data_IF_352486106468
#
_entry.id   IF_352486106468
#
_cell.length_a   1.000
_cell.length_b   1.000
_cell.length_c   1.000
_cell.angle_alpha   90.00
_cell.angle_beta   90.00
_cell.angle_gamma   90.00
#
_symmetry.space_group_name_H-M   'P 1'
#
loop_
_entity.id
_entity.type
_entity.pdbx_description
1 polymer ?
#
# COMPACT_ATOMS: atom_id res chain seq x y z
N UNK A 1 14.75 1.99 -8.64
CA UNK A 1 14.17 2.89 -8.90
C UNK A 1 12.92 2.83 -8.45
N UNK A 2 12.10 3.96 -7.88
CA UNK A 2 10.90 4.50 -7.31
C UNK A 2 10.10 4.97 -8.04
N UNK A 3 8.76 4.91 -7.76
CA UNK A 3 7.62 6.18 -7.96
C UNK A 3 7.90 6.11 -6.78
N UNK A 4 7.99 7.57 -6.43
CA UNK A 4 7.42 8.60 -5.03
C UNK A 4 5.83 9.20 -5.60
N UNK A 5 5.09 8.73 -4.67
CA UNK A 5 3.38 9.71 -5.25
C UNK A 5 3.37 11.11 -4.83
N UNK A 6 2.38 11.60 -4.96
CA UNK A 6 1.80 13.33 -5.10
C UNK A 6 1.15 13.23 -3.94
N UNK A 7 1.13 14.30 -3.29
CA UNK A 7 -0.54 14.75 -2.20
C UNK A 7 -1.41 15.65 -3.82
N UNK A 8 -0.84 15.74 -4.83
CA UNK A 8 -1.58 17.03 -5.65
C UNK A 8 -3.00 16.95 -5.83
N UNK A 9 -4.06 17.74 -6.01
CA UNK A 9 -5.47 17.05 -5.73
C UNK A 9 -6.02 16.03 -4.86
N UNK A 10 -5.41 15.63 -3.91
CA UNK A 10 -5.41 14.38 -3.20
C UNK A 10 -7.13 15.22 -2.46
N UNK A 11 -7.97 14.19 -2.98
CA UNK A 11 -9.36 14.84 -2.69
C UNK A 11 -10.11 13.29 -1.90
N UNK A 12 -11.11 13.80 -1.22
CA UNK A 12 -11.91 12.39 -0.36
C UNK A 12 -12.85 12.46 -1.51
N UNK A 13 -12.79 10.95 -2.17
CA UNK A 13 -13.97 10.35 -2.80
C UNK A 13 -15.59 10.41 -2.76
N UNK A 14 -16.29 10.88 -3.53
CA UNK A 14 -17.85 10.41 -3.37
C UNK A 14 -17.97 9.49 -2.36
N UNK A 15 -19.12 9.71 -1.45
CA UNK A 15 -19.09 8.23 -0.35
C UNK A 15 -20.01 6.96 -1.18
N UNK A 16 -19.18 5.45 -0.92
CA UNK A 16 -19.70 4.32 -1.69
C UNK A 16 -19.79 3.64 -0.68
N UNK A 17 -20.79 2.74 -1.01
CA UNK A 17 -20.61 0.84 -0.62
C UNK A 17 -18.92 0.83 -0.42
N UNK A 18 -17.78 0.70 -1.48
CA UNK A 18 -16.38 0.75 -1.43
C UNK A 18 -15.54 1.26 -0.65
N UNK A 19 -15.78 2.21 0.20
CA UNK A 19 -14.76 3.14 1.57
C UNK A 19 -15.03 2.12 2.52
N UNK A 20 -16.32 1.24 2.54
CA UNK A 20 -15.45 0.45 3.61
C UNK A 20 -14.99 -0.53 3.67
N UNK A 21 -14.44 -0.68 2.81
CA UNK A 21 -13.11 -1.55 3.00
C UNK A 21 -12.19 -1.10 3.65
N UNK A 22 -11.83 0.48 3.26
CA UNK A 22 -10.72 0.92 4.36
C UNK A 22 -11.07 1.69 5.26
N UNK A 23 -12.13 1.65 5.80
CA UNK A 23 -13.22 2.44 7.20
C UNK A 23 -13.02 1.32 8.01
N UNK A 24 -12.39 1.30 9.64
CA UNK A 24 -12.06 0.60 10.47
C UNK A 24 -13.41 0.33 11.17
N UNK A 25 -13.72 -0.41 12.05
CA UNK A 25 -14.92 -0.99 12.00
C UNK A 25 -15.52 -0.42 13.35
N UNK A 26 -14.86 0.14 14.24
CA UNK A 26 -14.94 1.76 15.01
C UNK A 26 -15.44 2.75 14.32
N UNK A 27 -15.13 2.86 13.60
CA UNK A 27 -15.50 4.16 12.74
C UNK A 27 -16.35 4.13 11.97
N UNK A 28 -17.97 4.53 12.31
CA UNK A 28 -19.27 4.12 11.81
C UNK A 28 -19.53 5.77 10.82
N UNK A 29 -18.20 6.68 11.01
CA UNK A 29 -17.99 7.77 10.18
C UNK A 29 -17.53 7.94 9.07
N UNK A 30 -17.90 7.53 7.62
CA UNK A 30 -17.48 8.58 6.92
C UNK A 30 -18.25 9.42 7.08
N UNK A 31 -17.59 10.66 7.48
CA UNK A 31 -18.38 12.07 7.47
C UNK A 31 -19.36 11.75 5.94
N UNK A 32 -20.54 12.08 5.92
CA UNK A 32 -21.70 12.02 4.77
C UNK A 32 -20.97 13.52 3.78
N UNK A 33 -20.07 14.58 4.24
CA UNK A 33 -20.56 15.27 3.49
C UNK A 33 -19.13 16.14 3.77
N UNK A 34 -17.93 14.89 3.33
CA UNK A 34 -16.58 15.75 3.19
C UNK A 34 -16.06 14.95 2.02
N UNK A 35 -16.79 15.10 0.71
CA UNK A 35 -16.56 15.03 -0.33
C UNK A 35 -15.59 16.04 -0.73
N UNK A 36 -14.21 15.87 -1.34
CA UNK A 36 -13.62 17.21 -1.64
C UNK A 36 -12.26 17.06 -1.56
N UNK A 37 -11.83 18.24 -1.63
CA UNK A 37 -9.77 18.65 -1.29
C UNK A 37 -9.68 18.45 0.15
N UNK A 38 -8.66 17.87 1.00
CA UNK A 38 -7.81 17.80 1.87
C UNK A 38 -7.51 19.12 2.15
N UNK A 39 -7.93 19.94 3.79
CA UNK A 39 -7.51 20.59 4.43
C UNK A 39 -5.78 21.10 3.70
N UNK A 40 -5.64 23.00 3.86
CA UNK A 40 -4.71 23.32 2.60
C UNK A 40 -3.54 22.70 4.13
N UNK A 41 -3.55 22.78 5.07
CA UNK A 41 -2.64 22.50 6.07
C UNK A 41 -2.06 21.22 5.57
N UNK A 42 -2.85 20.03 5.73
CA UNK A 42 -2.70 18.46 5.45
C UNK A 42 -1.46 18.62 4.34
N UNK A 43 -2.26 19.50 2.86
CA UNK A 43 -1.84 19.63 1.30
C UNK A 43 0.12 20.16 1.69
N UNK A 44 0.25 21.03 2.69
CA UNK A 44 1.54 21.68 2.05
C UNK A 44 2.40 21.15 3.29
N UNK A 45 1.92 20.56 4.55
CA UNK A 45 2.94 19.55 5.18
C UNK A 45 2.94 18.12 4.49
N UNK A 46 2.02 17.71 4.06
CA UNK A 46 2.39 16.38 3.02
C UNK A 46 2.95 16.71 1.91
N UNK A 47 3.36 17.80 0.91
CA UNK A 47 4.22 17.86 0.16
C UNK A 47 5.48 18.49 0.35
N UNK A 48 6.09 19.29 1.36
CA UNK A 48 7.34 19.34 2.02
C UNK A 48 7.63 18.05 2.26
N UNK A 49 6.76 16.95 3.13
CA UNK A 49 7.49 15.99 3.44
C UNK A 49 8.09 15.10 2.12
N UNK A 50 7.32 14.72 1.21
CA UNK A 50 7.42 14.20 0.08
C UNK A 50 8.57 14.55 -0.69
N UNK A 51 8.93 15.67 -0.74
CA UNK A 51 10.00 16.60 -1.28
C UNK A 51 11.46 16.31 -0.29
N UNK A 52 11.11 16.29 1.26
CA UNK A 52 12.08 15.63 1.77
C UNK A 52 12.45 14.18 1.67
N UNK A 53 11.49 13.12 1.65
CA UNK A 53 12.13 12.33 1.71
C UNK A 53 12.43 11.95 -0.16
N UNK A 54 11.77 12.38 -0.98
CA UNK A 54 12.21 12.49 -2.52
C UNK A 54 13.86 12.87 -2.27
N UNK A 55 14.32 14.14 -1.89
CA UNK A 55 15.56 14.44 -1.22
C UNK A 55 16.83 13.19 -0.08
N UNK A 56 16.01 12.50 0.74
CA UNK A 56 16.37 11.31 0.81
C UNK A 56 17.18 10.34 0.15
N UNK A 57 16.04 9.77 -0.53
CA UNK A 57 16.06 8.86 -1.29
C UNK A 57 17.40 9.02 -2.58
N UNK A 58 17.29 10.27 -3.43
CA UNK A 58 18.21 10.92 -3.94
C UNK A 58 19.72 10.56 -3.52
N UNK A 59 19.79 10.90 -2.29
CA UNK A 59 21.21 10.94 -1.16
C UNK A 59 21.93 9.71 -1.31
N UNK A 60 20.44 9.28 -1.43
CA UNK A 60 20.93 7.23 -0.91
C UNK A 60 21.58 6.67 -2.33
N UNK A 61 20.97 7.29 -3.67
CA UNK A 61 21.35 6.88 -4.71
C UNK A 61 20.46 6.35 -5.27
N UNK A 62 19.17 6.40 -5.05
CA UNK A 62 17.93 5.84 -5.64
C UNK A 62 17.37 7.13 -6.80
N UNK A 63 16.60 6.11 -7.85
CA UNK A 63 16.34 7.35 -9.03
C UNK A 63 14.58 7.10 -8.63
N UNK A 64 14.43 8.64 -8.16
CA UNK A 64 12.91 9.10 -8.22
C UNK A 64 12.22 9.30 -9.22
N UNK A 65 11.43 8.59 -9.61
CA UNK A 65 10.09 8.97 -10.73
C UNK A 65 8.66 9.86 -9.86
N UNK A 66 8.75 11.11 -10.37
CA UNK A 66 7.05 11.32 -9.83
C UNK A 66 6.21 11.39 -11.05
N UNK A 67 4.70 10.90 -10.37
CA UNK A 67 3.43 11.16 -11.09
C UNK A 67 2.99 12.41 -12.20
N UNK A 68 2.73 12.24 -13.08
CA UNK A 68 2.06 13.45 -13.76
C UNK A 68 0.61 13.68 -12.84
N UNK A 69 0.31 14.92 -12.07
CA UNK A 69 -1.05 14.90 -11.05
C UNK A 69 -2.24 14.99 -12.31
N UNK A 70 -3.17 13.83 -11.38
CA UNK A 70 -4.42 13.94 -12.23
C UNK A 70 -5.32 14.65 -11.89
N UNK A 71 -6.65 15.16 -12.68
CA UNK A 71 -7.72 15.49 -11.54
C UNK A 71 -8.53 14.98 -10.94
N UNK A 72 -8.11 14.80 -10.07
CA UNK A 72 -9.34 13.94 -8.86
C UNK A 72 -11.03 14.24 -8.62
N UNK A 73 -10.98 15.42 -8.49
CA UNK A 73 -12.30 15.74 -8.52
C UNK A 73 -13.24 15.58 -9.65
N UNK A 74 -12.70 15.16 -11.02
CA UNK A 74 -13.66 14.46 -11.96
C UNK A 74 -14.41 13.47 -11.73
N UNK A 75 -15.67 13.35 -12.55
CA UNK A 75 -16.37 12.15 -12.35
C UNK A 75 -16.22 10.87 -12.98
N UNK A 76 -15.69 10.04 -12.56
CA UNK A 76 -15.24 8.82 -13.47
C UNK A 76 -16.58 7.55 -13.08
N UNK A 77 -16.83 6.36 -14.02
CA UNK A 77 -17.59 5.75 -14.58
C UNK A 77 -17.26 4.67 -15.31
N UNK A 78 -17.75 3.43 -15.14
CA UNK A 78 -17.28 2.67 -15.32
C UNK A 78 -18.99 1.53 -16.05
N UNK A 79 -20.15 2.01 -15.68
CA UNK A 79 -21.31 2.01 -16.71
C UNK A 79 -22.12 1.52 -15.24
N UNK A 80 -21.53 1.26 -14.36
CA UNK A 80 -22.05 -0.03 -12.87
C UNK A 80 -22.21 1.26 -11.72
N UNK A 81 -21.23 1.91 -11.81
CA UNK A 81 -21.16 2.96 -10.60
C UNK A 81 -20.51 4.30 -11.12
N UNK A 82 -20.57 5.41 -10.54
CA UNK A 82 -19.82 6.71 -10.88
C UNK A 82 -19.26 7.10 -9.35
N UNK A 83 -17.76 7.78 -9.54
CA UNK A 83 -17.79 9.05 -8.43
C UNK A 83 -16.57 9.73 -9.02
N UNK A 84 -15.98 10.36 -8.08
CA UNK A 84 -14.71 10.94 -8.34
C UNK A 84 -13.44 10.08 -7.73
N UNK A 85 -12.23 10.39 -8.14
CA UNK A 85 -10.97 9.84 -7.73
C UNK A 85 -10.78 9.97 -6.55
N UNK A 86 -9.52 9.26 -5.65
CA UNK A 86 -9.35 9.62 -4.55
C UNK A 86 -7.71 10.36 -4.32
N UNK A 87 -6.97 9.80 -4.51
CA UNK A 87 -5.58 10.49 -5.08
C UNK A 87 -4.25 9.66 -5.87
N UNK A 88 -3.19 10.26 -5.44
CA UNK A 88 -1.83 9.68 -6.53
C UNK A 88 -0.52 9.85 -5.34
N UNK A 89 -1.54 9.34 -3.88
CA UNK A 89 -0.24 9.73 -2.78
C UNK A 89 0.18 8.22 -2.42
N UNK A 90 -0.55 7.35 -2.65
CA UNK A 90 0.09 5.85 -2.23
C UNK A 90 0.07 4.58 -3.75
N UNK A 91 1.18 5.05 -4.51
CA UNK A 91 0.96 4.19 -5.75
C UNK A 91 1.74 2.78 -5.42
N UNK A 92 2.15 2.43 -4.09
CA UNK A 92 2.16 1.15 -3.31
C UNK A 92 1.15 0.48 -3.63
N UNK A 93 -0.40 0.92 -3.50
CA UNK A 93 -1.35 0.34 -3.56
C UNK A 93 -1.71 -0.01 -4.65
N UNK A 94 -1.27 0.51 -5.89
CA UNK A 94 -2.16 0.40 -7.25
C UNK A 94 -0.94 -0.02 -8.28
N UNK A 95 -0.07 -0.88 -8.20
CA UNK A 95 1.00 -1.56 -9.28
C UNK A 95 1.97 -1.95 -8.17
N UNK A 96 2.38 -2.98 -8.96
CA UNK A 96 3.41 -4.04 -8.09
C UNK A 96 4.96 -4.15 -9.25
N UNK A 97 5.53 -4.14 -9.10
CA UNK A 97 6.84 -4.83 -9.73
C UNK A 97 7.05 -6.26 -9.50
N UNK A 98 7.02 -7.33 -10.40
CA UNK A 98 7.27 -8.98 -10.12
C UNK A 98 8.34 -8.93 -11.61
N UNK A 99 9.40 -9.68 -11.08
CA UNK A 99 10.17 -9.73 -12.25
C UNK A 99 10.81 -8.60 -13.24
N UNK A 100 10.23 -8.46 -14.15
CA UNK A 100 10.40 -7.68 -15.35
C UNK A 100 8.75 -7.01 -15.61
N UNK A 101 7.66 -7.57 -14.66
CA UNK A 101 6.37 -7.30 -15.52
C UNK A 101 5.94 -5.96 -14.15
N UNK A 102 5.45 -5.23 -15.10
CA UNK A 102 4.69 -4.13 -14.26
C UNK A 102 3.22 -4.49 -13.84
N UNK A 103 2.15 -4.82 -12.65
CA UNK A 103 1.19 -5.22 -12.86
C UNK A 103 0.25 -3.97 -11.99
N UNK A 104 -0.91 -3.81 -12.76
CA UNK A 104 -1.50 -2.53 -12.52
C UNK A 104 -2.43 -3.52 -12.07
N UNK A 105 -2.78 -3.03 -10.52
CA UNK A 105 -4.01 -3.18 -9.75
C UNK A 105 -5.41 -3.20 -10.17
N UNK A 106 -6.08 -4.56 -9.98
CA UNK A 106 -7.94 -4.00 -9.87
C UNK A 106 -8.47 -3.59 -9.16
N UNK A 107 -8.16 -2.89 -8.47
CA UNK A 107 -8.01 -1.82 -7.45
C UNK A 107 -9.38 -1.97 -6.90
N UNK A 108 -9.50 -2.50 -5.44
CA UNK A 108 -10.84 -2.58 -4.44
C UNK A 108 -11.78 -1.20 -4.31
N UNK A 109 -10.85 -0.44 -4.07
CA UNK A 109 -11.82 1.34 -4.53
C UNK A 109 -12.47 1.28 -6.08
N UNK A 110 -13.71 1.96 -5.83
CA UNK A 110 -14.21 2.62 -7.04
C UNK A 110 -13.28 3.92 -7.69
N UNK A 111 -13.10 4.56 -6.48
CA UNK A 111 -12.18 5.82 -6.85
C UNK A 111 -10.92 5.74 -7.28
N UNK A 112 -10.06 4.63 -7.06
CA UNK A 112 -9.05 4.20 -7.67
C UNK A 112 -8.61 3.54 -8.61
N UNK A 113 -9.81 3.19 -9.05
CA UNK A 113 -10.14 2.09 -10.37
C UNK A 113 -8.83 3.11 -11.84
N UNK A 114 -9.23 4.32 -11.98
CA UNK A 114 -7.88 4.58 -12.83
C UNK A 114 -7.35 5.63 -12.70
N UNK A 115 -6.46 5.44 -10.82
CA UNK A 115 -4.96 6.02 -10.43
C UNK A 115 -3.99 6.19 -10.82
N UNK A 116 -3.70 4.60 -11.49
CA UNK A 116 -2.48 3.95 -12.51
C UNK A 116 -2.46 4.78 -13.41
N UNK A 117 -3.10 5.96 -14.22
CA UNK A 117 -3.26 6.78 -15.40
C UNK A 117 -1.96 8.07 -15.06
N UNK A 118 -1.64 7.94 -13.60
CA UNK A 118 -1.20 9.19 -13.28
C UNK A 118 1.03 8.91 -13.71
N UNK A 119 0.75 7.17 -13.82
CA UNK A 119 2.38 7.13 -13.93
C UNK A 119 1.94 6.44 -15.76
N UNK A 120 1.44 6.55 -16.24
CA UNK A 120 1.51 6.07 -17.90
C UNK A 120 2.87 6.59 -18.64
N UNK A 121 3.48 7.69 -18.15
CA UNK A 121 4.97 7.82 -18.93
C UNK A 121 5.98 7.55 -18.44
N UNK A 122 5.57 7.11 -17.06
CA UNK A 122 6.75 6.16 -16.39
C UNK A 122 6.88 4.48 -17.18
N UNK A 123 5.37 4.41 -17.22
CA UNK A 123 5.13 2.65 -18.13
C UNK A 123 5.57 2.74 -19.22
N UNK A 124 5.24 3.59 -19.93
CA UNK A 124 5.83 3.53 -21.47
C UNK A 124 7.22 3.65 -21.87
N UNK A 125 7.62 4.71 -20.81
CA UNK A 125 9.29 4.74 -20.51
C UNK A 125 9.87 3.33 -20.15
N UNK A 126 9.33 2.49 -18.90
CA UNK A 126 10.02 1.00 -18.82
C UNK A 126 9.47 0.22 -19.86
N UNK A 127 8.47 0.42 -20.64
CA UNK A 127 8.20 -1.03 -21.47
C UNK A 127 9.25 -0.66 -22.68
N UNK A 128 9.34 0.83 -22.54
CA UNK A 128 10.18 0.92 -24.32
C UNK A 128 12.07 0.40 -23.93
N UNK A 129 12.10 0.56 -22.56
CA UNK A 129 13.04 -0.01 -21.89
C UNK A 129 13.36 -1.89 -21.81
N UNK A 130 12.36 -2.21 -21.97
CA UNK A 130 12.13 -3.69 -22.43
C UNK A 130 11.43 -4.19 -21.07
N UNK A 131 10.63 -3.93 -20.10
CA UNK A 131 9.45 -4.15 -19.11
C UNK A 131 8.57 -4.96 -20.01
N UNK A 132 7.74 -5.57 -19.21
CA UNK A 132 6.65 -5.85 -19.81
C UNK A 132 5.52 -5.04 -19.06
N UNK A 133 4.48 -4.77 -19.34
CA UNK A 133 3.61 -4.20 -18.81
C UNK A 133 1.80 -4.42 -19.09
N UNK A 134 1.21 -4.70 -17.79
CA UNK A 134 -0.14 -5.42 -17.98
C UNK A 134 -0.99 -4.48 -17.01
N UNK A 135 -2.05 -4.77 -16.81
CA UNK A 135 -3.29 -4.19 -16.36
C UNK A 135 -3.73 -5.47 -15.99
N UNK A 136 -4.17 -5.50 -14.47
CA UNK A 136 -4.73 -6.89 -14.32
C UNK A 136 -6.30 -6.19 -14.61
N UNK A 137 -7.61 -7.84 -14.78
CA UNK A 137 -8.49 -7.50 -15.21
C UNK A 137 -9.44 -6.26 -14.45
N UNK A 138 -9.68 -5.16 -14.89
CA UNK A 138 -10.58 -4.46 -14.29
C UNK A 138 -11.88 -5.30 -13.91
N UNK A 139 -12.79 -5.11 -12.03
CA UNK A 139 -13.61 -5.71 -12.05
C UNK A 139 -14.91 -4.68 -11.88
N UNK A 140 -15.94 -5.49 -12.16
CA UNK A 140 -17.22 -4.32 -12.24
C UNK A 140 -17.42 -3.66 -10.93
N UNK A 141 -16.93 -4.30 -10.02
CA UNK A 141 -17.17 -3.81 -8.33
C UNK A 141 -18.39 -3.02 -8.09
N UNK A 142 -19.89 -3.97 -9.18
CA UNK A 142 -20.86 -3.63 -8.43
C UNK A 142 -21.01 -3.59 -6.39
N UNK A 143 -22.54 -3.13 -6.44
CA UNK A 143 -22.68 -3.32 -4.85
C UNK A 143 -22.16 -4.43 -4.39
N UNK A 144 -22.94 -5.56 -5.20
CA UNK A 144 -22.59 -7.12 -4.80
C UNK A 144 -21.21 -7.46 -4.05
N UNK A 145 -20.14 -6.16 -4.90
CA UNK A 145 -18.41 -6.45 -4.62
C UNK A 145 -18.25 -6.70 -3.30
N UNK A 146 -19.65 -6.08 -2.83
CA UNK A 146 -19.60 -5.53 -0.83
C UNK A 146 -20.62 -5.85 -0.16
N UNK A 147 -19.99 -6.24 1.16
CA UNK A 147 -21.35 -6.32 2.18
C UNK A 147 -20.62 -6.40 3.22
N UNK A 148 -21.68 -5.77 4.40
CA UNK A 148 -21.65 -5.01 5.46
C UNK A 148 -22.63 -5.90 6.64
N UNK A 149 -23.30 -6.72 5.87
CA UNK A 149 -24.66 -7.47 6.95
C UNK A 149 -24.01 -8.45 8.09
N UNK A 150 -22.67 -9.09 8.05
CA UNK A 150 -21.87 -9.50 8.91
C UNK A 150 -20.42 -8.97 9.17
N UNK A 151 -20.47 -7.85 10.10
CA UNK A 151 -18.81 -7.32 10.55
C UNK A 151 -17.96 -8.24 10.98
N UNK A 152 -18.41 -9.38 10.80
CA UNK A 152 -17.10 -10.35 11.42
C UNK A 152 -16.68 -10.82 10.19
N UNK A 153 -17.37 -10.66 8.88
CA UNK A 153 -16.98 -10.93 7.48
C UNK A 153 -16.06 -9.58 6.80
N UNK A 154 -14.79 -10.48 6.09
CA UNK A 154 -14.44 -9.52 5.28
C UNK A 154 -15.48 -8.75 4.43
N UNK A 155 -15.13 -6.99 4.57
CA UNK A 155 -16.34 -6.28 3.43
C UNK A 155 -16.38 -6.69 1.74
N UNK A 156 -14.82 -6.80 1.01
CA UNK A 156 -14.98 -7.22 0.18
C UNK A 156 -15.50 -8.70 -0.44
N UNK A 157 -16.19 -9.06 -1.51
CA UNK A 157 -17.06 -10.31 -1.28
C UNK A 157 -15.34 -11.02 -2.65
N UNK A 158 -16.03 -12.50 -2.46
CA UNK A 158 -14.69 -13.23 -3.58
C UNK A 158 -16.11 -13.22 -5.10
N UNK A 159 -16.20 -12.15 -5.98
CA UNK A 159 -17.26 -12.35 -7.07
C UNK A 159 -16.61 -11.89 -8.14
N UNK A 160 -15.32 -11.22 -7.71
CA UNK A 160 -14.42 -10.98 -8.92
C UNK A 160 -13.03 -10.82 -8.39
N UNK A 161 -12.13 -11.11 -9.44
CA UNK A 161 -10.51 -11.22 -8.88
C UNK A 161 -10.37 -9.32 -8.12
N UNK A 162 -9.95 -9.35 -7.40
CA UNK A 162 -9.84 -8.16 -6.77
C UNK A 162 -8.88 -7.90 -5.68
N UNK A 163 -7.50 -7.09 -6.06
CA UNK A 163 -6.85 -7.18 -5.23
C UNK A 163 -6.04 -5.47 -5.14
N UNK A 164 -5.73 -4.83 -4.35
CA UNK A 164 -4.27 -3.81 -4.40
C UNK A 164 -3.30 -4.55 -4.00
N UNK A 165 -2.23 -3.82 -5.03
CA UNK A 165 -0.90 -4.46 -5.14
C UNK A 165 -0.12 -4.39 -3.37
N UNK A 166 -0.62 -2.98 -2.39
CA UNK A 166 0.27 -3.18 -0.99
C UNK A 166 -0.39 -4.24 -0.24
N UNK A 167 -1.49 -5.79 -0.41
CA UNK A 167 -1.63 -6.83 -0.32
C UNK A 167 -0.48 -7.78 -0.53
N UNK A 168 0.55 -7.69 -1.54
CA UNK A 168 1.17 -8.50 -1.84
C UNK A 168 3.04 -7.72 -1.34
N UNK A 169 3.55 -8.97 -0.54
CA UNK A 169 5.07 -9.19 -0.55
C UNK A 169 6.12 -9.51 -1.37
N UNK A 170 6.90 -9.72 -1.81
CA UNK A 170 7.65 -10.48 -2.76
C UNK A 170 8.58 -10.61 -1.88
N UNK A 171 8.90 -12.26 -2.41
CA UNK A 171 10.19 -12.98 -1.56
C UNK A 171 10.83 -13.47 -2.84
N UNK A 172 11.58 -13.43 -3.96
CA UNK A 172 12.33 -13.76 -4.20
C UNK A 172 11.56 -14.70 -5.25
N UNK A 173 11.22 -16.46 -5.23
CA UNK A 173 10.07 -16.70 -6.10
C UNK A 173 8.93 -16.89 -5.48
N UNK A 174 8.74 -16.65 -4.32
CA UNK A 174 7.50 -16.33 -3.48
C UNK A 174 6.99 -15.16 -3.29
N UNK A 175 5.73 -15.24 -3.21
CA UNK A 175 4.72 -13.76 -2.81
C UNK A 175 3.34 -14.72 -2.00
N UNK A 176 3.89 -13.26 -1.04
CA UNK A 176 3.11 -13.24 0.01
C UNK A 176 1.71 -12.38 -0.10
N UNK A 177 0.19 -13.18 -0.57
CA UNK A 177 -0.46 -12.29 -0.34
C UNK A 177 -1.65 -12.68 0.51
N UNK A 178 -2.12 -11.20 1.19
CA UNK A 178 -2.79 -11.16 2.37
C UNK A 178 -4.78 -11.15 1.73
N UNK A 179 -5.26 -12.23 2.06
CA UNK A 179 -7.07 -11.83 2.00
C UNK A 179 -6.80 -10.92 3.14
N UNK A 180 -7.64 -9.99 2.63
CA UNK A 180 -8.21 -8.92 3.36
C UNK A 180 -9.56 -7.96 2.68
N UNK A 181 -10.11 -7.15 3.46
CA UNK A 181 -10.92 -5.89 2.39
C UNK A 181 -10.63 -5.22 1.24
N UNK A 182 -8.91 -5.32 0.71
CA UNK A 182 -8.84 -4.85 -0.16
C UNK A 182 -8.00 -6.09 -1.08
N UNK A 183 -8.32 -7.38 -0.82
CA UNK A 183 -7.25 -8.19 -1.91
C UNK A 183 -8.28 -9.41 -1.43
N UNK A 184 -8.96 -10.18 -2.45
CA UNK A 184 -9.74 -11.73 -1.95
C UNK A 184 -9.15 -12.66 -3.00
N UNK A 185 -9.48 -14.22 -2.80
CA UNK A 185 -9.21 -14.91 -3.15
C UNK A 185 -8.82 -15.41 -4.51
N UNK A 186 -10.05 -14.51 -5.00
CA UNK A 186 -10.15 -14.94 -6.59
C UNK A 186 -9.21 -13.75 -7.19
N UNK A 187 -8.84 -12.92 -6.39
CA UNK A 187 -7.45 -11.58 -7.06
C UNK A 187 -6.00 -12.59 -6.44
N UNK A 188 -5.65 -13.61 -5.74
CA UNK A 188 -5.04 -13.81 -5.41
C UNK A 188 -4.47 -15.70 -6.85
N UNK A 189 -5.97 -16.08 -6.87
CA UNK A 189 -5.99 -16.75 -7.98
C UNK A 189 -5.36 -16.62 -9.54
N UNK A 190 -6.24 -15.70 -10.06
CA UNK A 190 -5.85 -14.67 -10.72
C UNK A 190 -4.13 -14.51 -10.65
N UNK A 191 -3.35 -13.97 -9.70
CA UNK A 191 -2.41 -13.64 -9.72
C UNK A 191 -1.18 -15.09 -10.17
N UNK A 192 -1.69 -15.95 -9.25
CA UNK A 192 -0.87 -17.17 -9.39
C UNK A 192 -1.01 -17.67 -10.87
N UNK A 193 -2.43 -17.51 -11.75
CA UNK A 193 -2.36 -18.32 -12.91
C UNK A 193 -1.20 -16.90 -13.78
N UNK A 194 -1.85 -15.88 -13.63
CA UNK A 194 -0.85 -14.67 -14.48
C UNK A 194 0.85 -14.98 -14.24
N UNK A 195 1.01 -15.48 -13.17
CA UNK A 195 2.27 -15.56 -12.87
C UNK A 195 3.01 -17.08 -13.19
N UNK A 196 2.15 -18.03 -13.42
CA UNK A 196 2.58 -18.74 -14.03
C UNK A 196 3.35 -19.91 -12.63
N UNK A 197 3.74 -21.06 -13.29
CA UNK A 197 4.90 -22.01 -12.14
C UNK A 197 6.25 -21.32 -11.84
N UNK A 198 6.50 -20.51 -11.82
CA UNK A 198 8.02 -19.45 -11.98
C UNK A 198 7.54 -18.94 -10.56
N UNK A 199 6.49 -18.70 -9.71
CA UNK A 199 5.98 -17.88 -8.51
C UNK A 199 5.37 -18.51 -8.42
N UNK A 200 5.56 -18.72 -6.81
CA UNK A 200 4.26 -19.11 -6.05
C UNK A 200 3.32 -17.88 -4.68
N UNK A 201 2.24 -18.37 -5.30
CA UNK A 201 1.40 -17.11 -4.59
C UNK A 201 1.03 -18.25 -2.83
N UNK A 202 1.49 -17.61 -2.10
CA UNK A 202 0.75 -18.11 -0.53
C UNK A 202 -0.13 -16.84 -0.13
N UNK A 203 -1.26 -17.27 0.31
CA UNK A 203 -2.31 -17.03 0.44
C UNK A 203 -2.70 -16.64 1.89
N UNK A 204 -2.52 -15.59 2.82
CA UNK A 204 -1.86 -15.42 4.03
C UNK A 204 -3.54 -14.98 4.30
N UNK A 205 -4.19 -15.83 5.35
CA UNK A 205 -5.57 -15.71 6.28
C UNK A 205 -5.41 -15.97 7.83
N UNK A 206 -6.00 -15.00 8.04
CA UNK A 206 -6.41 -15.22 9.87
C UNK A 206 -5.04 -14.64 10.62
N UNK A 207 -4.20 -13.46 9.33
CA UNK A 207 -3.20 -12.59 10.06
C UNK A 207 -3.70 -10.82 10.16
N UNK A 208 -4.66 -10.48 9.46
CA UNK A 208 -5.03 -9.48 9.55
C UNK A 208 -6.17 -9.02 8.00
N UNK A 209 -7.45 -9.09 8.43
CA UNK A 209 -8.16 -9.43 7.09
C UNK A 209 -8.61 -7.58 6.95
N UNK A 210 -8.11 -6.39 7.29
CA UNK A 210 -8.36 -5.50 7.28
C UNK A 210 -8.32 -4.41 6.06
N UNK A 211 -6.68 -4.32 5.40
CA UNK A 211 -6.15 -3.25 4.61
C UNK A 211 -5.35 -4.34 3.94
N UNK A 212 -4.21 -3.69 3.80
CA UNK A 212 -2.44 -4.08 3.49
C UNK A 212 -1.85 -4.88 4.14
N UNK A 213 -0.63 -5.91 3.64
CA UNK A 213 -0.06 -6.49 4.55
C UNK A 213 1.23 -5.18 5.14
N UNK A 214 1.77 -4.42 4.26
CA UNK A 214 2.85 -3.69 4.77
C UNK A 214 3.06 -2.78 6.28
N UNK A 215 1.60 -2.57 7.32
CA UNK A 215 1.84 -2.60 8.30
C UNK A 215 1.88 -3.82 9.23
N UNK A 216 2.33 -4.93 8.90
CA UNK A 216 1.75 -5.99 9.33
C UNK A 216 3.39 -7.09 9.40
N UNK A 217 3.59 -7.08 8.24
CA UNK A 217 4.99 -7.42 8.01
C UNK A 217 5.42 -6.79 7.15
N UNK A 218 7.22 -6.47 7.36
CA UNK A 218 7.79 -5.78 6.83
C UNK A 218 9.38 -6.60 5.98
N UNK A 219 9.36 -7.05 5.14
CA UNK A 219 10.96 -8.02 4.58
C UNK A 219 11.97 -6.93 4.48
N UNK A 220 12.84 -7.58 5.41
CA UNK A 220 14.16 -6.50 5.64
C UNK A 220 15.26 -6.69 4.69
N UNK A 221 15.25 -7.80 4.65
CA UNK A 221 16.71 -8.54 3.45
C UNK A 221 15.87 -10.13 4.22
N UNK A 222 16.57 -10.79 3.21
CA UNK A 222 17.01 -12.58 3.23
C UNK A 222 16.98 -12.75 4.10
N UNK A 223 16.24 -13.74 5.01
CA UNK A 223 16.33 -13.97 6.64
C UNK A 223 16.35 -13.32 7.65
N UNK A 224 15.49 -11.94 7.30
CA UNK A 224 15.35 -11.08 8.26
C UNK A 224 13.48 -10.48 7.97
N UNK A 225 12.97 -10.19 8.34
CA UNK A 225 11.41 -9.28 8.69
C UNK A 225 11.01 -8.77 10.27
N UNK A 226 10.84 -7.55 10.14
CA UNK A 226 9.74 -7.27 11.00
C UNK A 226 8.36 -7.33 11.01
N UNK A 227 8.13 -7.80 11.68
CA UNK A 227 7.07 -8.30 12.41
C UNK A 227 6.14 -7.23 13.52
N UNK A 228 4.51 -7.41 13.22
CA UNK A 228 3.49 -6.67 14.15
C UNK A 228 3.12 -7.59 15.19
N UNK A 229 3.58 -7.37 16.36
CA UNK A 229 3.00 -8.70 17.57
C UNK A 229 1.45 -9.03 17.82
N UNK A 230 1.34 -7.48 17.25
CA UNK A 230 -0.52 -7.43 17.52
C UNK A 230 -1.41 -8.45 16.67
N UNK A 231 -0.92 -8.62 15.48
CA UNK A 231 -1.27 -9.37 14.31
C UNK A 231 -0.39 -10.15 14.15
N UNK A 232 0.79 -10.30 14.24
CA UNK A 232 1.27 -11.81 13.95
C UNK A 232 1.76 -12.39 15.20
N UNK A 233 1.75 -13.87 15.17
CA UNK A 233 2.27 -14.95 16.63
C UNK A 233 3.22 -16.28 15.73
N UNK A 234 3.67 -17.09 16.64
CA UNK A 234 3.86 -18.20 15.97
C UNK A 234 2.89 -19.58 15.68
N UNK A 235 1.42 -19.18 15.78
CA UNK A 235 0.56 -19.87 15.01
C UNK A 235 0.34 -19.51 13.99
N UNK A 236 -0.26 -18.15 13.26
CA UNK A 236 -0.28 -17.46 12.49
C UNK A 236 0.67 -17.03 11.32
N UNK A 237 1.82 -17.47 11.79
CA UNK A 237 3.42 -16.93 11.06
C UNK A 237 3.18 -17.76 9.87
N UNK A 238 3.57 -17.05 8.13
CA UNK A 238 3.86 -17.81 7.31
C UNK A 238 4.86 -18.98 7.25
N UNK A 239 4.87 -19.81 7.05
CA UNK A 239 5.37 -21.26 7.03
C UNK A 239 6.76 -20.61 6.28
N UNK A 240 6.82 -19.57 5.10
CA UNK A 240 8.00 -19.00 4.59
C UNK A 240 8.97 -18.62 5.92
N UNK A 241 8.25 -17.56 6.59
CA UNK A 241 8.93 -16.74 7.19
C UNK A 241 9.63 -17.21 8.62
N UNK A 242 9.06 -18.87 9.37
CA UNK A 242 9.35 -19.60 10.12
C UNK A 242 11.00 -19.79 10.61
N UNK A 243 11.77 -19.72 9.59
CA UNK A 243 13.23 -19.93 9.45
C UNK A 243 13.98 -18.64 9.93
N UNK A 244 13.35 -17.28 9.55
CA UNK A 244 13.70 -16.65 9.48
C UNK A 244 14.34 -15.73 10.71
N UNK A 245 15.17 -14.58 10.99
CA UNK A 245 14.88 -14.00 12.04
C UNK A 245 13.99 -12.83 12.29
N UNK A 246 13.40 -12.82 13.32
CA UNK A 246 12.22 -11.92 13.37
C UNK A 246 12.80 -10.66 14.10
N UNK A 247 12.49 -9.76 13.95
CA UNK A 247 12.70 -8.09 14.39
C UNK A 247 10.98 -8.31 15.02
N UNK A 248 10.36 -8.31 16.17
CA UNK A 248 9.28 -7.73 16.85
C UNK A 248 8.68 -6.25 17.11
N UNK A 249 7.84 -6.10 16.20
CA UNK A 249 8.31 -4.49 16.26
C UNK A 249 7.69 -3.94 18.10
N UNK A 250 8.15 -2.78 18.39
CA UNK A 250 8.21 -2.24 19.44
C UNK A 250 6.95 -1.38 19.61
N UNK A 251 6.32 -0.83 20.43
CA UNK A 251 4.88 -0.11 20.57
C UNK A 251 5.31 1.27 19.58
N UNK A 252 4.72 1.59 18.53
CA UNK A 252 4.44 2.16 17.72
C UNK A 252 4.07 4.06 18.85
N UNK A 253 5.25 4.70 18.64
CA UNK A 253 4.52 5.88 18.11
C UNK A 253 3.52 6.87 18.40
N UNK A 254 2.54 7.06 18.62
CA UNK A 254 0.99 7.43 18.01
C UNK A 254 1.53 9.15 17.21
N UNK A 255 1.77 8.96 15.92
CA UNK A 255 1.75 10.18 15.56
C UNK A 255 0.51 11.10 14.94
N UNK A 256 -0.57 10.80 15.65
CA UNK A 256 -1.98 11.24 15.68
C UNK A 256 -2.44 11.41 14.22
N UNK A 257 -3.43 11.86 13.91
CA UNK A 257 -3.99 12.51 12.62
C UNK A 257 -4.78 14.21 12.78
N UNK A 258 -5.01 14.35 11.65
CA UNK A 258 -6.03 15.73 11.58
C UNK A 258 -7.01 15.38 10.72
N UNK A 259 -8.35 15.61 11.34
CA UNK A 259 -9.54 15.40 11.07
C UNK A 259 -10.06 13.66 10.36
N UNK A 260 -9.38 12.77 9.50
CA UNK A 260 -9.89 11.48 9.46
C UNK A 260 -8.70 10.88 9.93
N UNK A 261 -8.93 9.59 10.43
CA UNK A 261 -7.74 8.53 11.02
C UNK A 261 -7.96 7.09 9.68
N UNK A 262 -7.33 7.15 8.26
CA UNK A 262 -6.72 5.72 7.78
C UNK A 262 -6.32 4.97 8.20
N UNK A 263 -5.39 4.94 8.91
CA UNK A 263 -4.41 4.19 9.22
C UNK A 263 -4.30 3.64 10.37
N UNK A 264 -3.78 2.86 11.02
CA UNK A 264 -3.20 2.44 13.03
C UNK A 264 -2.24 3.32 12.84
N UNK A 265 -1.95 2.87 14.21
CA UNK A 265 -0.70 3.51 14.98
C UNK A 265 0.04 2.87 14.25
N UNK A 266 0.16 1.32 13.77
CA UNK A 266 1.44 0.64 13.14
C UNK A 266 1.45 0.88 11.82
N UNK A 267 1.12 1.89 11.24
CA UNK A 267 1.76 2.37 9.91
C UNK A 267 3.18 3.03 10.37
N UNK A 268 3.48 2.99 11.57
CA UNK A 268 4.93 3.19 11.74
C UNK A 268 6.09 2.20 11.19
N UNK A 269 5.25 0.79 11.30
CA UNK A 269 6.10 -0.25 10.26
C UNK A 269 6.13 -0.03 9.17
N UNK A 270 5.22 0.49 8.43
CA UNK A 270 5.60 1.07 6.93
C UNK A 270 6.75 1.77 6.36
N UNK A 271 7.73 1.05 6.51
CA UNK A 271 9.23 1.76 6.49
C UNK A 271 9.99 0.98 5.24
N UNK A 272 10.93 2.04 3.97
CA UNK A 272 11.09 1.31 3.02
C UNK A 272 12.23 1.03 2.92
N UNK A 273 12.85 -0.13 2.94
CA UNK A 273 14.15 -1.07 2.21
C UNK A 273 14.30 -0.63 1.28
N UNK A 274 15.95 0.24 1.31
CA UNK A 274 17.13 0.28 0.37
C UNK A 274 17.73 -0.58 -0.41
N UNK A 275 18.11 -1.07 0.64
CA UNK A 275 19.12 -2.23 0.44
C UNK A 275 18.87 -2.91 1.33
N UNK A 276 20.23 -4.58 1.75
CA UNK A 276 20.16 -5.29 2.96
C UNK A 276 20.27 -4.63 3.91
N UNK A 277 20.94 -3.63 4.13
CA UNK A 277 21.24 -2.79 5.07
C UNK A 277 20.80 -1.55 6.10
N UNK A 278 19.91 -0.99 4.97
CA UNK A 278 19.37 -0.13 5.16
C UNK A 278 18.05 0.55 4.76
N UNK A 279 17.12 0.84 5.64
CA UNK A 279 16.02 1.76 5.65
C UNK A 279 15.78 3.18 5.60
N UNK A 280 14.69 3.43 5.21
CA UNK A 280 14.01 4.53 5.73
C UNK A 280 12.60 4.29 6.46
N UNK A 281 12.61 4.76 7.50
CA UNK A 281 12.01 4.60 8.66
C UNK A 281 11.40 6.19 9.16
N UNK A 282 10.51 6.32 9.73
CA UNK A 282 9.77 7.69 10.56
C UNK A 282 10.90 8.00 11.64
N UNK A 283 11.68 9.17 12.15
CA UNK A 283 12.73 9.55 12.81
C UNK A 283 11.76 9.46 14.01
N UNK A 284 10.40 9.79 14.25
CA UNK A 284 9.40 9.30 15.63
C UNK A 284 9.36 8.01 16.12
N UNK A 285 9.77 6.87 15.43
CA UNK A 285 9.74 5.58 15.60
C UNK A 285 10.86 5.18 16.83
N UNK A 286 11.34 5.89 17.68
CA UNK A 286 12.86 6.22 17.94
C UNK A 286 12.83 4.35 18.88
N UNK A 287 12.16 3.81 19.92
CA UNK A 287 12.61 2.42 19.54
C UNK A 287 12.55 1.43 18.25
N UNK A 288 11.87 2.04 17.49
CA UNK A 288 11.96 0.98 15.67
C UNK A 288 13.80 1.10 15.85
N UNK A 289 13.67 2.30 15.41
CA UNK A 289 15.41 2.48 14.98
C UNK A 289 16.61 1.66 16.09
N UNK A 290 15.89 1.96 17.24
CA UNK A 290 17.41 1.30 18.31
C UNK A 290 17.31 -0.32 18.02
N UNK A 291 15.88 -0.79 17.74
CA UNK A 291 15.98 -2.24 17.40
C UNK A 291 16.18 -2.79 16.29
N UNK A 292 16.39 -1.89 15.18
CA UNK A 292 16.61 -2.26 13.61
C UNK A 292 18.17 -2.22 14.04
N UNK A 293 18.82 -1.45 14.32
CA UNK A 293 20.08 -0.78 14.94
C UNK A 293 20.96 -2.53 15.43
N UNK A 294 20.01 -3.13 15.97
CA UNK A 294 20.68 -4.33 17.18
C UNK A 294 20.72 -5.04 16.03
N UNK A 295 20.31 -5.63 15.18
CA UNK A 295 19.97 -6.65 13.60
C UNK A 295 21.02 -6.23 12.50
N UNK A 296 22.00 -4.93 12.86
CA UNK A 296 22.64 -4.11 11.75
C UNK A 296 21.99 -3.70 10.66
N UNK A 297 20.78 -2.82 10.78
CA UNK A 297 20.27 -2.05 10.10
C UNK A 297 20.09 -0.79 10.29
N UNK A 298 20.64 -0.07 9.28
CA UNK A 298 20.92 1.49 9.53
C UNK A 298 19.81 2.20 8.64
N UNK A 299 19.18 3.28 9.76
CA UNK A 299 17.83 3.39 9.23
C UNK A 299 18.57 5.45 8.39
N UNK A 300 17.81 5.91 7.58
CA UNK A 300 17.48 6.97 6.91
C UNK A 300 16.11 7.75 7.73
N UNK A 301 16.17 8.95 7.82
CA UNK A 301 15.38 9.41 8.64
C UNK A 301 14.42 10.09 7.53
N UNK A 302 12.88 10.14 8.03
CA UNK A 302 12.13 10.52 7.23
C UNK A 302 10.87 10.96 7.80
N UNK A 303 10.51 11.64 7.40
CA UNK A 303 8.83 11.70 8.40
C UNK A 303 7.48 12.08 6.87
N UNK A 304 6.43 11.93 7.49
CA UNK A 304 5.14 11.64 6.93
C UNK A 304 4.24 11.97 7.90
N UNK A 305 4.14 13.59 8.08
CA UNK A 305 3.45 13.84 8.94
C UNK A 305 1.96 13.52 9.03
N UNK A 306 1.22 13.61 7.80
CA UNK A 306 -0.11 12.61 8.01
C UNK A 306 -0.36 11.60 7.10
N UNK A 307 0.70 11.04 7.87
CA UNK A 307 1.01 9.31 7.17
C UNK A 307 -0.44 8.39 7.94
N UNK A 308 -1.43 8.77 9.06
CA UNK A 308 -2.47 8.12 9.64
C UNK A 308 -3.37 8.96 8.87
N UNK A 309 -3.46 9.66 8.45
CA UNK A 309 -4.57 10.83 7.67
C UNK A 309 -5.01 10.45 6.47
N UNK A 310 -3.68 10.19 5.81
CA UNK A 310 -3.78 10.38 4.17
C UNK A 310 -3.62 8.37 4.31
N UNK A 311 -3.24 7.53 5.62
CA UNK A 311 -3.29 5.95 5.07
C UNK A 311 -2.01 5.79 4.55
N UNK A 312 -1.07 5.93 4.64
CA UNK A 312 0.37 6.05 3.82
C UNK A 312 1.49 5.95 4.66
N UNK A 313 2.51 5.36 4.65
CA UNK A 313 3.74 6.29 4.69
C UNK A 313 5.09 5.38 4.12
N UNK A 314 6.36 5.53 4.54
CA UNK A 314 7.27 5.26 3.47
C UNK A 314 7.36 4.47 2.66
N UNK A 315 6.74 3.30 2.68
CA UNK A 315 6.59 1.83 1.92
C UNK A 315 5.17 2.24 0.75
N UNK A 316 4.28 2.81 1.47
CA UNK A 316 2.93 2.86 0.61
C UNK A 316 3.28 4.38 -0.43
N UNK A 317 3.49 5.66 0.44
CA UNK A 317 4.08 6.74 -0.56
C UNK A 317 5.20 6.29 -1.96
N UNK A 318 5.75 5.06 -1.53
CA UNK A 318 6.79 4.73 -2.62
C UNK A 318 6.53 3.07 -3.77
N UNK A 319 6.28 2.95 -4.70
CA UNK A 319 6.48 1.58 -5.81
C UNK A 319 7.72 1.64 -6.34
N UNK A 320 8.58 0.16 -6.15
CA UNK A 320 9.39 -0.09 -6.15
C UNK A 320 9.41 -0.24 -8.49
N UNK A 321 10.10 0.26 -9.07
CA UNK A 321 9.99 0.10 -10.82
C UNK A 321 10.89 -0.74 -10.83
N UNK A 322 12.51 -0.94 -10.12
CA UNK A 322 13.35 -1.47 -10.18
C UNK A 322 13.95 -1.74 -9.05
N UNK A 323 14.67 -3.06 -8.39
CA UNK A 323 14.71 -3.30 -7.30
C UNK A 323 16.31 -4.44 -8.49
N UNK A 324 18.07 -3.81 -7.79
CA UNK A 324 19.09 -4.69 -7.82
C UNK A 324 19.21 -5.88 -6.74
#
# INVERSE_FOLDING_TARGET
EVILGTVDNANMPTHGKDLHCINYADQDRIPPDEDGFWDSKVYYETQEDLENLQTTLQEAGVKVHRPTPIETRRVISNGYWKTNQYYTFCPRDTVTVIGDTIIESPMSLRSRQFETDCFKDIFIEKMKQGSNWVSAPKPRLTDDSYQREDLSQMTLTDIEPVFDAANILRCNDDILYLNSNTGNKLGAQWLQNFLGSKYRVHVLENIYSYIHIDSTIALLREGLCLLNPERVNEDNMPELLKSWDKIWCPPMVDIGYHQTNRASVWVGVNLLSIDENTVVVDNRQTELIEELKKYGIDTLDAQIRHSRTLGGSMHCVTADLVRE
#
